data_IF_160512656033
#
_entry.id   IF_160512656033
#
_cell.length_a   1.000
_cell.length_b   1.000
_cell.length_c   1.000
_cell.angle_alpha   90.00
_cell.angle_beta   90.00
_cell.angle_gamma   90.00
#
_symmetry.space_group_name_H-M   'P 1'
#
loop_
_entity.id
_entity.type
_entity.pdbx_description
1 polymer ?
#
# COMPACT_ATOMS: atom_id res chain seq x y z
N UNK A 1 3.18 -44.70 -12.33
CA UNK A 1 2.71 -43.22 -13.08
C UNK A 1 3.76 -42.46 -12.15
N UNK A 2 4.80 -41.28 -12.52
CA UNK A 2 5.60 -40.23 -11.33
C UNK A 2 4.40 -39.29 -11.21
N UNK A 3 3.94 -38.68 -10.00
CA UNK A 3 3.35 -37.84 -9.46
C UNK A 3 4.77 -36.78 -9.78
N UNK A 4 4.44 -35.83 -10.40
CA UNK A 4 5.26 -34.40 -11.06
C UNK A 4 4.37 -33.52 -9.72
N UNK A 5 4.96 -33.54 -8.30
CA UNK A 5 4.91 -32.58 -7.42
C UNK A 5 5.79 -31.20 -7.68
N UNK A 6 5.20 -30.49 -8.26
CA UNK A 6 5.45 -29.05 -8.31
C UNK A 6 5.92 -28.23 -7.35
N UNK A 7 7.12 -28.17 -6.66
CA UNK A 7 7.87 -27.66 -5.69
C UNK A 7 8.12 -26.58 -6.18
N UNK A 8 7.07 -25.19 -5.96
CA UNK A 8 8.04 -24.28 -5.64
C UNK A 8 9.20 -23.48 -4.92
N UNK A 9 10.18 -23.28 -5.41
CA UNK A 9 11.44 -22.83 -5.07
C UNK A 9 11.25 -21.12 -4.94
N UNK A 10 11.22 -20.59 -3.98
CA UNK A 10 11.44 -19.54 -3.73
C UNK A 10 12.46 -18.82 -2.86
N UNK A 11 13.43 -18.18 -3.49
CA UNK A 11 14.33 -17.80 -3.18
C UNK A 11 13.90 -16.10 -2.36
N UNK A 12 15.23 -15.94 -1.34
CA UNK A 12 15.23 -14.33 -0.86
C UNK A 12 16.53 -13.81 -0.90
N UNK A 13 16.71 -12.59 -1.23
CA UNK A 13 17.92 -12.30 -1.26
C UNK A 13 18.12 -10.72 -0.98
N UNK A 14 18.80 -10.24 -0.25
CA UNK A 14 19.79 -9.02 0.37
C UNK A 14 20.29 -8.23 -0.01
N UNK A 15 20.05 -7.14 -1.03
CA UNK A 15 21.12 -6.42 -1.73
C UNK A 15 21.69 -5.25 -0.56
N UNK A 16 22.93 -4.77 -0.92
CA UNK A 16 23.80 -4.05 -0.38
C UNK A 16 22.82 -2.73 -0.06
N UNK A 17 22.10 -2.25 -1.15
CA UNK A 17 20.74 -1.09 -0.29
C UNK A 17 19.31 -1.26 0.68
N UNK A 18 19.88 -2.76 0.77
CA UNK A 18 18.47 -3.21 1.48
C UNK A 18 17.34 -3.57 1.57
N UNK A 19 17.11 -3.53 0.08
CA UNK A 19 16.18 -3.88 -0.56
C UNK A 19 16.35 -5.84 -0.72
N UNK A 20 15.06 -6.07 -0.56
CA UNK A 20 15.14 -7.52 -0.94
C UNK A 20 14.30 -8.19 -1.67
N UNK A 21 14.42 -9.26 -2.71
CA UNK A 21 14.50 -9.91 -3.66
C UNK A 21 13.79 -11.09 -3.32
N UNK A 22 12.42 -11.22 -3.96
CA UNK A 22 12.35 -12.32 -3.91
C UNK A 22 11.68 -13.14 -5.63
N UNK A 23 12.61 -14.39 -5.22
CA UNK A 23 12.50 -14.70 -7.16
C UNK A 23 11.84 -16.30 -6.16
N UNK A 24 11.05 -16.51 -7.71
CA UNK A 24 9.98 -17.85 -8.30
C UNK A 24 10.56 -18.10 -9.65
N UNK A 25 10.05 -19.54 -9.83
CA UNK A 25 9.43 -19.51 -11.31
C UNK A 25 8.90 -18.80 -12.72
N UNK A 26 8.04 -18.05 -11.87
CA UNK A 26 7.19 -16.92 -12.85
C UNK A 26 6.72 -15.60 -12.10
N UNK A 27 7.70 -14.96 -11.22
CA UNK A 27 7.22 -14.13 -10.81
C UNK A 27 8.98 -13.72 -9.63
N UNK A 28 8.92 -11.89 -10.13
CA UNK A 28 9.77 -11.66 -9.52
C UNK A 28 9.03 -10.39 -8.65
N UNK A 29 9.48 -10.09 -7.01
CA UNK A 29 9.15 -9.02 -6.44
C UNK A 29 10.44 -8.35 -5.78
N UNK A 30 11.09 -6.97 -5.65
CA UNK A 30 11.38 -6.47 -5.55
C UNK A 30 10.84 -5.32 -3.77
N UNK A 31 10.93 -5.91 -3.05
CA UNK A 31 11.03 -5.40 -1.73
C UNK A 31 11.43 -4.13 -1.15
N UNK A 32 11.37 -2.85 -1.92
CA UNK A 32 11.76 -2.11 -1.07
C UNK A 32 12.03 -1.37 0.08
N UNK A 33 13.42 -0.70 0.71
CA UNK A 33 13.31 -0.44 1.94
C UNK A 33 12.78 0.69 2.48
N UNK A 34 12.94 1.43 0.99
CA UNK A 34 12.32 3.15 1.32
C UNK A 34 11.19 3.07 0.21
N UNK A 35 10.75 4.44 0.39
CA UNK A 35 9.38 4.80 -0.32
C UNK A 35 8.10 3.60 -0.18
N UNK A 36 7.00 3.86 -0.64
CA UNK A 36 5.53 3.24 -0.53
C UNK A 36 5.20 2.36 -1.27
N UNK A 37 6.36 1.97 -2.37
CA UNK A 37 6.16 0.67 -2.94
C UNK A 37 6.66 -0.27 -3.69
N UNK A 38 6.69 -1.52 -3.33
CA UNK A 38 7.45 -2.44 -4.09
C UNK A 38 7.08 -2.94 -5.62
N UNK A 39 8.49 -3.27 -6.10
CA UNK A 39 8.39 -3.71 -7.90
C UNK A 39 7.78 -4.69 -8.23
N UNK A 40 7.19 -5.07 -9.21
CA UNK A 40 7.14 -6.60 -9.19
C UNK A 40 6.83 -6.87 -10.52
N UNK A 41 7.58 -7.93 -10.94
CA UNK A 41 7.59 -8.81 -12.62
C UNK A 41 7.37 -9.92 -12.98
N UNK A 42 6.22 -10.58 -13.77
CA UNK A 42 5.65 -11.42 -13.69
C UNK A 42 6.23 -12.29 -15.47
N UNK A 43 6.39 -13.39 -15.42
CA UNK A 43 7.67 -14.33 -16.60
C UNK A 43 6.32 -15.40 -17.13
N UNK A 44 6.79 -15.01 -18.20
CA UNK A 44 6.15 -16.47 -19.38
C UNK A 44 7.08 -17.64 -18.52
N UNK A 45 7.17 -18.42 -19.35
CA UNK A 45 7.48 -19.79 -19.18
C UNK A 45 9.21 -19.98 -20.03
N UNK A 46 8.86 -18.67 -20.97
CA UNK A 46 10.14 -18.74 -21.97
C UNK A 46 11.19 -17.74 -21.22
N UNK A 47 10.81 -17.49 -20.13
CA UNK A 47 11.37 -16.18 -19.37
C UNK A 47 11.27 -14.81 -19.73
N UNK A 48 10.58 -14.58 -20.75
CA UNK A 48 10.22 -13.01 -21.09
C UNK A 48 9.35 -12.40 -19.94
N UNK A 49 9.30 -10.82 -19.66
CA UNK A 49 8.29 -10.73 -19.14
C UNK A 49 6.75 -10.66 -19.56
N UNK A 50 5.81 -10.62 -18.69
CA UNK A 50 5.19 -10.77 -18.92
C UNK A 50 4.27 -9.51 -18.39
N UNK A 51 4.35 -9.06 -17.51
CA UNK A 51 3.91 -8.16 -17.19
C UNK A 51 4.90 -7.36 -15.73
N UNK A 52 5.10 -5.78 -15.05
CA UNK A 52 5.62 -5.25 -14.69
C UNK A 52 4.95 -4.24 -14.23
N UNK A 53 5.09 -3.44 -13.14
CA UNK A 53 4.23 -2.61 -12.24
C UNK A 53 4.79 -2.37 -10.80
N UNK A 54 3.93 -1.46 -9.93
CA UNK A 54 4.57 -1.59 -8.75
C UNK A 54 3.07 -1.88 -7.86
N UNK A 55 3.26 -2.31 -6.99
CA UNK A 55 2.31 -2.12 -5.55
C UNK A 55 2.64 -1.65 -4.32
N UNK A 56 1.65 -0.82 -3.94
CA UNK A 56 1.11 -0.40 -2.44
C UNK A 56 2.09 -1.52 -1.49
N UNK A 57 3.04 -1.09 -0.40
CA UNK A 57 3.38 -1.48 0.66
C UNK A 57 2.47 -2.03 2.13
N UNK A 58 1.40 -0.91 2.13
CA UNK A 58 0.68 -1.09 2.86
C UNK A 58 -0.65 -1.51 2.65
N UNK A 59 -1.73 -1.54 1.42
CA UNK A 59 -3.00 -1.65 1.20
C UNK A 59 -2.68 -2.21 -0.68
N UNK A 60 -3.67 -2.89 -0.90
CA UNK A 60 -4.02 -3.73 -1.70
C UNK A 60 -4.41 -2.73 -2.89
N UNK A 61 -3.85 -2.61 -3.62
CA UNK A 61 -4.68 -1.79 -4.81
C UNK A 61 -3.82 -1.47 -6.06
N UNK A 62 -4.02 -1.12 -7.29
CA UNK A 62 -3.28 -0.61 -8.84
C UNK A 62 -2.95 0.88 -8.35
N UNK A 63 -2.15 1.19 -8.60
CA UNK A 63 -0.80 2.43 -8.59
C UNK A 63 -0.04 2.52 -9.54
N UNK A 64 0.17 3.87 -9.80
CA UNK A 64 1.45 4.01 -11.01
C UNK A 64 0.96 3.53 -12.38
N UNK A 65 2.18 2.52 -13.08
CA UNK A 65 1.97 1.99 -14.18
C UNK A 65 2.00 0.62 -14.65
N UNK A 66 1.50 0.00 -14.93
CA UNK A 66 1.41 -1.30 -15.20
C UNK A 66 1.64 -1.66 -16.87
N UNK A 67 2.75 -1.98 -17.39
CA UNK A 67 3.19 -2.53 -18.34
C UNK A 67 2.56 -4.42 -18.44
N UNK A 68 2.22 -4.37 -19.82
CA UNK A 68 1.95 -5.49 -20.37
C UNK A 68 2.81 -6.04 -21.73
N UNK A 69 3.21 -7.29 -22.13
CA UNK A 69 3.93 -7.71 -22.76
C UNK A 69 3.29 -9.15 -23.37
N UNK A 70 3.55 -9.15 -24.61
CA UNK A 70 3.63 -10.56 -24.98
C UNK A 70 4.75 -11.52 -25.02
N UNK A 71 4.35 -13.05 -25.67
CA UNK A 71 5.67 -13.78 -25.11
C UNK A 71 7.04 -13.59 -26.03
N UNK A 72 6.84 -12.64 -27.07
CA UNK A 72 7.63 -12.38 -27.54
C UNK A 72 8.52 -11.10 -27.18
N UNK A 73 8.24 -10.80 -25.55
CA UNK A 73 8.63 -9.44 -24.91
C UNK A 73 8.27 -8.03 -25.62
N UNK A 74 7.39 -8.12 -26.61
CA UNK A 74 6.77 -6.58 -27.38
C UNK A 74 5.67 -6.26 -26.23
N UNK A 75 6.36 -4.88 -26.20
CA UNK A 75 5.17 -4.15 -25.26
C UNK A 75 3.44 -3.95 -25.77
N UNK A 76 2.61 -4.61 -25.72
CA UNK A 76 1.25 -4.56 -26.24
C UNK A 76 0.39 -3.36 -25.26
N UNK A 77 0.42 -3.21 -23.97
CA UNK A 77 -0.29 -2.50 -23.31
C UNK A 77 0.29 -1.79 -21.89
N UNK A 78 0.04 -0.51 -21.54
CA UNK A 78 0.54 -0.09 -20.62
C UNK A 78 -0.95 0.80 -20.23
N UNK A 79 -1.31 0.63 -18.61
CA UNK A 79 -2.33 0.88 -17.71
C UNK A 79 -1.97 2.13 -17.21
N UNK A 80 -2.49 3.12 -17.23
CA UNK A 80 -2.02 4.56 -16.29
C UNK A 80 -2.90 4.23 -15.05
N UNK A 81 -2.85 3.77 -13.91
CA UNK A 81 -3.75 3.59 -12.47
C UNK A 81 -3.92 5.30 -11.99
N UNK A 82 -3.12 6.11 -12.23
CA UNK A 82 -3.08 7.29 -12.42
C UNK A 82 -4.00 8.44 -13.08
N UNK A 83 -4.33 8.30 -13.79
CA UNK A 83 -4.38 8.99 -15.14
C UNK A 83 -5.76 9.63 -14.82
N UNK A 84 -6.95 9.42 -14.28
CA UNK A 84 -7.64 10.26 -13.70
C UNK A 84 -7.60 10.73 -12.45
N UNK A 85 -6.92 10.50 -11.54
CA UNK A 85 -6.68 11.03 -10.75
C UNK A 85 -5.96 12.48 -10.17
N UNK A 86 -6.32 13.15 -9.82
CA UNK A 86 -6.16 14.85 -9.94
C UNK A 86 -5.14 14.95 -9.22
N UNK A 87 -4.89 14.39 -7.78
CA UNK A 87 -4.18 14.53 -6.38
C UNK A 87 -3.34 13.56 -6.11
N UNK A 88 -1.81 14.38 -6.58
CA UNK A 88 -0.39 12.93 -6.67
C UNK A 88 -0.78 12.37 -5.25
N UNK A 89 0.22 11.04 -5.25
CA UNK A 89 0.66 10.69 -4.17
C UNK A 89 1.34 11.15 -2.89
N UNK A 90 2.15 11.94 -3.74
CA UNK A 90 3.40 12.87 -3.31
C UNK A 90 2.65 13.69 -2.25
N UNK A 91 1.54 14.46 -2.74
CA UNK A 91 0.61 15.07 -2.31
C UNK A 91 -0.14 14.81 -0.82
N UNK A 92 -0.99 13.52 -1.32
CA UNK A 92 -1.29 12.93 -0.29
C UNK A 92 0.01 12.77 1.10
N UNK A 93 0.78 12.05 0.52
CA UNK A 93 2.19 11.81 2.02
C UNK A 93 2.32 13.12 2.39
N UNK A 94 2.31 14.39 1.97
CA UNK A 94 2.78 15.63 2.97
C UNK A 94 1.32 15.77 3.84
N UNK A 95 0.15 15.71 3.27
CA UNK A 95 -1.28 15.76 4.06
C UNK A 95 -1.10 14.85 5.59
N UNK A 96 -0.08 13.39 5.27
CA UNK A 96 0.03 12.40 5.98
C UNK A 96 0.68 12.73 6.95
N UNK A 97 1.99 13.52 6.58
CA UNK A 97 3.19 13.80 7.25
C UNK A 97 2.57 15.23 8.30
N UNK A 98 1.86 16.18 7.66
CA UNK A 98 0.80 16.83 8.69
C UNK A 98 0.18 16.55 9.97
N UNK A 99 -0.52 15.74 9.36
CA UNK A 99 -1.25 14.16 10.37
C UNK A 99 -0.58 13.50 11.30
N UNK A 100 0.68 13.15 10.94
CA UNK A 100 1.63 12.57 12.26
C UNK A 100 2.02 13.45 13.13
N UNK A 101 2.21 14.31 12.66
CA UNK A 101 2.96 15.40 13.66
C UNK A 101 2.13 16.26 14.10
N UNK A 102 0.87 16.45 13.96
CA UNK A 102 -0.41 16.81 14.83
C UNK A 102 -0.64 16.01 16.14
N UNK A 103 -0.59 14.43 15.98
CA UNK A 103 -1.47 13.40 16.80
C UNK A 103 0.35 12.20 17.05
N UNK A 104 1.07 13.10 16.76
CA UNK A 104 2.57 12.63 17.24
C UNK A 104 2.90 10.96 17.02
N UNK A 105 2.33 10.31 15.97
CA UNK A 105 2.69 9.15 15.00
C UNK A 105 4.23 8.95 15.39
N UNK A 106 4.45 8.19 15.59
CA UNK A 106 5.86 7.45 14.88
C UNK A 106 5.84 6.66 13.69
N UNK A 107 4.93 6.40 13.13
CA UNK A 107 4.55 5.53 11.90
C UNK A 107 5.60 6.58 11.06
N UNK A 108 5.99 6.18 9.82
CA UNK A 108 6.70 6.86 8.30
C UNK A 108 6.06 7.62 7.68
N UNK A 109 5.70 8.51 7.23
CA UNK A 109 4.78 8.99 6.13
C UNK A 109 5.32 9.72 4.73
N UNK A 110 6.74 9.60 5.34
CA UNK A 110 7.29 10.47 4.14
C UNK A 110 7.53 9.79 3.01
N UNK A 111 7.81 10.23 1.70
CA UNK A 111 7.44 9.70 0.26
C UNK A 111 8.83 8.50 -0.18
N UNK A 112 9.65 9.24 0.49
CA UNK A 112 11.17 8.10 0.26
C UNK A 112 11.16 7.71 1.86
N UNK A 113 10.40 7.48 2.56
CA UNK A 113 10.37 7.06 4.20
C UNK A 113 10.66 5.34 4.56
N UNK A 114 11.28 4.96 5.15
CA UNK A 114 11.30 3.36 5.31
C UNK A 114 9.99 3.31 6.00
N UNK A 115 8.76 3.12 5.46
CA UNK A 115 7.46 2.67 5.53
C UNK A 115 7.14 1.13 5.96
N UNK A 116 6.51 0.88 7.55
CA UNK A 116 6.24 0.09 8.21
C UNK A 116 5.07 -0.94 7.25
N UNK A 117 5.30 -1.49 6.27
CA UNK A 117 4.25 -2.57 5.77
C UNK A 117 3.62 -3.75 6.84
N UNK A 118 4.06 -3.67 8.01
CA UNK A 118 3.73 -4.66 8.84
C UNK A 118 2.39 -4.14 9.98
N UNK A 119 1.37 -4.67 8.91
CA UNK A 119 0.06 -4.18 9.52
C UNK A 119 -0.14 -4.66 10.90
N UNK A 120 0.54 -5.59 11.33
CA UNK A 120 0.27 -6.73 12.72
C UNK A 120 -0.13 -5.98 13.69
N UNK A 121 -0.29 -4.69 14.01
CA UNK A 121 -1.17 -3.74 15.30
C UNK A 121 -0.59 -4.00 16.17
N UNK A 122 1.03 -4.22 16.23
CA UNK A 122 1.46 -3.82 17.39
C UNK A 122 2.73 -2.53 17.13
N UNK A 123 2.50 -1.93 15.92
CA UNK A 123 3.38 -0.47 16.18
C UNK A 123 2.33 -0.02 15.50
N UNK A 124 3.14 1.46 15.28
CA UNK A 124 2.41 2.54 14.67
C UNK A 124 2.38 2.21 13.34
N UNK A 125 1.25 1.97 12.64
CA UNK A 125 1.18 2.45 10.91
C UNK A 125 0.35 3.59 10.26
N UNK A 126 0.69 3.51 8.89
CA UNK A 126 -0.09 4.31 8.24
C UNK A 126 -0.54 3.05 7.35
N UNK A 127 -1.60 3.64 6.36
CA UNK A 127 -2.14 3.07 5.49
C UNK A 127 -2.70 4.41 4.75
N UNK A 128 -1.93 4.39 3.12
CA UNK A 128 -2.82 5.37 2.28
C UNK A 128 -3.22 4.25 1.48
N UNK A 129 -4.84 4.65 1.05
CA UNK A 129 -5.44 3.92 0.00
C UNK A 129 -6.47 5.11 -0.52
N UNK A 130 -6.53 4.83 -2.17
CA UNK A 130 -7.44 5.02 -3.07
C UNK A 130 -8.82 4.24 -2.88
N UNK A 131 -10.34 5.46 -3.14
CA UNK A 131 -11.69 4.78 -3.17
C UNK A 131 -12.26 5.60 -3.99
N UNK A 132 -12.76 4.77 -4.80
CA UNK A 132 -14.30 5.26 -5.44
C UNK A 132 -15.61 4.86 -4.79
N UNK A 133 -16.61 5.93 -5.10
CA UNK A 133 -18.15 6.24 -4.50
C UNK A 133 -18.53 6.97 -5.68
N UNK A 134 -19.69 6.39 -6.00
CA UNK A 134 -20.65 6.84 -6.60
C UNK A 134 -20.14 8.19 -7.75
N UNK A 135 -19.14 7.92 -8.05
CA UNK A 135 -18.33 8.55 -9.21
C UNK A 135 -17.46 9.50 -8.77
N UNK A 136 -17.50 10.12 -7.46
CA UNK A 136 -16.21 10.55 -6.95
C UNK A 136 -15.03 9.65 -6.24
N UNK A 137 -13.86 10.27 -6.52
CA UNK A 137 -12.81 9.98 -5.68
C UNK A 137 -12.35 10.35 -4.85
N UNK A 138 -11.54 9.18 -3.91
CA UNK A 138 -10.88 10.24 -2.52
C UNK A 138 -9.86 9.03 -2.00
N UNK A 139 -9.17 9.65 -1.52
CA UNK A 139 -7.53 9.24 -1.22
C UNK A 139 -7.76 8.87 0.84
N UNK A 140 -7.69 7.80 1.35
CA UNK A 140 -7.50 7.53 2.57
C UNK A 140 -6.41 7.50 3.27
N UNK A 141 -5.86 8.41 4.13
CA UNK A 141 -5.15 8.18 5.03
C UNK A 141 -5.09 7.97 6.57
N UNK A 142 -4.92 6.41 6.94
CA UNK A 142 -5.61 5.67 7.83
C UNK A 142 -4.03 5.77 9.29
N UNK A 143 -4.48 6.32 10.01
CA UNK A 143 -3.08 6.21 11.17
C UNK A 143 -3.73 5.17 12.21
N UNK A 144 -2.98 4.03 12.37
CA UNK A 144 -3.42 3.00 13.67
C UNK A 144 -2.00 3.54 14.40
N UNK A 145 -2.64 3.52 16.00
CA UNK A 145 -1.42 3.60 17.05
C UNK A 145 -2.10 2.38 18.02
N UNK A 146 -1.23 1.40 18.50
CA UNK A 146 -2.04 0.73 19.40
C UNK A 146 -1.71 0.78 20.88
N UNK A 147 -2.40 0.81 21.45
CA UNK A 147 -2.59 1.40 23.28
C UNK A 147 -2.47 0.11 23.79
N UNK A 148 -1.11 -0.07 24.41
CA UNK A 148 -1.14 -1.72 24.97
C UNK A 148 -1.08 -0.77 27.04
N UNK A 149 -2.12 -0.40 27.52
CA UNK A 149 -2.63 -0.43 28.94
C UNK A 149 -2.84 -1.45 29.54
N UNK A 150 -2.88 -2.38 28.84
CA UNK A 150 -2.80 -4.28 29.78
C UNK A 150 -3.02 -4.86 28.29
N UNK A 151 -2.33 -5.93 28.45
CA UNK A 151 -2.01 -7.32 26.77
C UNK A 151 -3.58 -7.46 26.80
N UNK A 152 -4.51 -7.51 28.05
CA UNK A 152 -5.90 -8.51 27.13
C UNK A 152 -7.17 -7.10 26.92
N UNK A 153 -6.71 -5.42 27.12
CA UNK A 153 -7.14 -4.80 26.60
C UNK A 153 -6.99 -3.69 25.24
N UNK A 154 -7.06 -4.57 24.31
CA UNK A 154 -6.14 -3.86 23.24
C UNK A 154 -6.58 -2.62 22.49
N UNK A 155 -6.91 -1.77 22.80
CA UNK A 155 -7.36 -0.19 22.79
C UNK A 155 -6.59 0.09 21.18
N UNK A 156 -7.04 0.50 20.69
CA UNK A 156 -6.29 1.29 19.62
C UNK A 156 -6.77 2.78 19.24
N UNK A 157 -6.02 3.18 18.81
CA UNK A 157 -6.11 4.69 18.12
C UNK A 157 -6.15 5.11 17.16
N UNK A 158 -7.22 6.08 16.56
CA UNK A 158 -7.35 5.97 15.15
C UNK A 158 -7.83 7.20 14.57
N UNK A 159 -6.85 7.39 13.49
CA UNK A 159 -7.39 8.96 12.70
C UNK A 159 -7.14 8.22 11.78
N UNK A 160 -8.51 8.76 10.58
CA UNK A 160 -8.85 8.51 9.42
C UNK A 160 -9.16 9.65 8.76
N UNK A 161 -8.25 10.27 7.51
CA UNK A 161 -8.71 11.54 7.04
C UNK A 161 -9.19 11.35 5.75
N UNK A 162 -10.10 11.71 5.28
CA UNK A 162 -10.54 11.32 3.88
C UNK A 162 -10.04 12.82 3.21
N UNK A 163 -9.20 12.99 1.97
CA UNK A 163 -9.13 13.72 1.14
C UNK A 163 -9.37 13.14 -0.38
N UNK A 164 -10.93 14.78 -0.74
CA UNK A 164 -11.03 14.70 -1.97
C UNK A 164 -10.22 14.75 -2.89
N UNK A 165 -10.33 13.82 -4.20
CA UNK A 165 -9.29 13.75 -5.18
C UNK A 165 -9.25 15.19 -6.18
N UNK A 166 -10.52 15.76 -6.31
CA UNK A 166 -10.71 16.96 -7.37
C UNK A 166 -9.94 17.85 -6.87
N UNK A 167 -10.28 18.06 -5.64
CA UNK A 167 -9.65 19.21 -4.98
C UNK A 167 -8.61 19.39 -4.09
N UNK A 168 -8.10 18.10 -3.34
CA UNK A 168 -7.08 17.54 -2.94
C UNK A 168 -7.04 18.38 -1.51
N UNK A 169 -8.70 18.39 -0.98
CA UNK A 169 -8.65 19.33 0.57
C UNK A 169 -9.24 18.12 1.06
N UNK A 170 -9.17 18.74 2.28
CA UNK A 170 -9.27 17.33 3.30
C UNK A 170 -11.02 17.74 3.40
N UNK A 171 -11.58 16.70 3.47
CA UNK A 171 -13.58 16.42 3.39
C UNK A 171 -13.25 16.39 4.73
N UNK A 172 -13.40 14.99 5.60
CA UNK A 172 -13.41 14.70 6.70
C UNK A 172 -12.42 14.12 7.41
N UNK A 173 -12.59 14.00 8.82
CA UNK A 173 -11.53 13.31 9.94
C UNK A 173 -12.40 12.82 11.10
N UNK A 174 -12.27 11.32 10.98
CA UNK A 174 -12.68 10.58 12.55
C UNK A 174 -11.55 10.62 12.90
N UNK A 175 -11.13 10.84 14.25
CA UNK A 175 -10.57 10.60 15.37
C UNK A 175 -11.17 10.21 16.76
N UNK A 176 -11.12 8.66 16.79
CA UNK A 176 -11.82 7.74 17.74
C UNK A 176 -10.48 6.01 18.59
N UNK A 177 -11.30 5.89 19.08
CA UNK A 177 -10.73 4.85 19.98
C UNK A 177 -11.73 3.42 19.75
N UNK A 178 -11.41 2.55 19.42
CA UNK A 178 -12.21 1.11 19.17
C UNK A 178 -11.26 -0.06 19.90
N UNK A 179 -12.17 -0.75 20.26
CA UNK A 179 -11.67 -2.36 20.27
C UNK A 179 -11.76 -3.33 19.69
N UNK A 180 -10.44 -4.63 19.40
CA UNK A 180 -10.39 -5.37 18.42
C UNK A 180 -9.95 -4.53 16.95
N UNK A 181 -9.36 -5.25 16.71
CA UNK A 181 -8.01 -4.55 15.45
C UNK A 181 -8.64 -4.78 14.17
N UNK A 182 -10.16 -4.70 13.78
CA UNK A 182 -10.92 -5.34 12.81
C UNK A 182 -10.70 -4.72 11.42
N UNK A 183 -11.20 -3.46 11.49
CA UNK A 183 -11.50 -2.51 10.43
C UNK A 183 -11.89 -0.81 10.83
N UNK A 184 -11.10 -0.50 9.66
CA UNK A 184 -11.36 1.34 9.84
C UNK A 184 -12.65 1.78 9.56
N UNK A 185 -13.12 2.66 10.33
CA UNK A 185 -14.40 3.23 10.25
C UNK A 185 -14.18 4.21 8.71
N UNK A 186 -15.08 4.13 8.33
CA UNK A 186 -15.27 5.29 7.23
C UNK A 186 -16.09 6.11 7.68
N UNK A 187 -15.62 7.23 7.36
CA UNK A 187 -16.09 8.49 7.71
C UNK A 187 -17.05 8.51 6.81
N UNK A 188 -17.33 8.84 5.71
CA UNK A 188 -18.41 8.91 4.60
C UNK A 188 -19.64 8.44 4.94
N UNK A 189 -19.17 6.71 5.80
CA UNK A 189 -20.71 6.23 5.94
C UNK A 189 -21.88 6.36 6.95
N UNK A 190 -20.83 7.03 8.03
CA UNK A 190 -21.60 7.31 9.56
C UNK A 190 -22.35 8.75 9.43
N UNK A 191 -22.35 9.32 8.07
CA UNK A 191 -23.42 10.72 8.09
C UNK A 191 -24.59 10.81 7.18
N UNK A 192 -25.08 9.66 7.43
CA UNK A 192 -26.53 8.96 6.57
C UNK A 192 -27.77 8.67 7.87
#
# INVERSE_FOLDING_TARGET
MPNSEIVYEIVYETISNGDKIEFSNSYNRIYKKRGWFNIYKEYYANGNIKSKGVENKTYNGDYGLLYEFNEQGQLTKTTDFEKDWHTSFESITEIATRYKKKYDYKAETAIDGVINDNTNWEQDYVIIRRKEEIGKRYWYIEFNRPQYENPLNKKVERVVVVVDDATGKELEKLHYFDFYNTFFKDPLKETI
#
